data_IF_962298678578
#
_entry.id   IF_962298678578
#
_cell.length_a   1.000
_cell.length_b   1.000
_cell.length_c   1.000
_cell.angle_alpha   90.00
_cell.angle_beta   90.00
_cell.angle_gamma   90.00
#
_symmetry.space_group_name_H-M   'P 1'
#
loop_
_entity.id
_entity.type
_entity.pdbx_description
1 polymer ?
#
# COMPACT_ATOMS: atom_id res chain seq x y z
N UNK A 1 16.20 13.93 6.59
CA UNK A 1 16.78 14.04 5.13
C UNK A 1 18.23 13.44 5.46
N UNK A 2 18.35 13.18 6.86
CA UNK A 2 20.09 12.51 6.89
C UNK A 2 19.48 10.97 6.52
N UNK A 3 20.42 10.09 5.73
CA UNK A 3 20.99 8.99 5.32
C UNK A 3 21.21 8.50 7.10
N UNK A 4 19.39 8.27 7.13
CA UNK A 4 19.90 7.86 9.06
C UNK A 4 19.21 6.27 8.33
N UNK A 5 20.20 5.52 9.44
CA UNK A 5 20.58 4.10 9.09
C UNK A 5 19.57 3.18 9.94
N UNK A 6 18.90 1.89 9.64
CA UNK A 6 18.71 1.13 10.59
C UNK A 6 19.23 1.30 11.86
N UNK A 7 20.53 0.91 12.47
CA UNK A 7 21.13 1.13 13.58
C UNK A 7 20.97 2.64 14.18
N UNK A 8 20.79 3.80 13.54
CA UNK A 8 20.25 5.14 14.33
C UNK A 8 19.15 4.93 15.03
N UNK A 9 18.29 3.58 14.83
CA UNK A 9 16.77 4.05 15.33
C UNK A 9 17.04 2.26 16.19
N UNK A 10 17.84 2.42 16.60
CA UNK A 10 17.74 0.73 17.24
C UNK A 10 18.03 -0.67 16.89
N UNK A 11 18.05 -0.67 15.59
CA UNK A 11 17.83 -1.87 15.00
C UNK A 11 19.20 -2.02 14.01
N UNK A 12 20.28 -2.51 14.58
CA UNK A 12 21.08 -2.77 14.36
C UNK A 12 21.84 -4.29 13.42
N UNK A 13 20.66 -4.86 13.86
CA UNK A 13 20.79 -6.29 13.25
C UNK A 13 20.19 -5.63 11.52
N UNK A 14 19.71 -4.76 11.11
CA UNK A 14 19.55 -4.55 9.63
C UNK A 14 20.59 -3.56 9.54
N UNK A 15 20.88 -3.90 7.67
CA UNK A 15 22.00 -3.04 7.14
C UNK A 15 21.58 -2.23 6.25
N UNK A 16 21.92 -0.88 6.16
CA UNK A 16 21.56 -0.46 5.62
C UNK A 16 20.77 1.28 5.98
N UNK A 17 20.52 2.01 5.14
CA UNK A 17 19.66 3.34 5.35
C UNK A 17 18.47 2.96 5.93
N UNK A 18 17.62 3.85 6.39
CA UNK A 18 16.07 3.16 6.76
C UNK A 18 15.54 3.71 5.06
N UNK A 19 14.50 2.65 4.53
CA UNK A 19 14.09 2.76 3.13
C UNK A 19 12.93 2.24 3.28
N UNK A 20 11.65 2.43 2.50
CA UNK A 20 10.24 2.12 2.20
C UNK A 20 10.50 1.45 0.78
N UNK A 21 10.65 0.61 0.48
CA UNK A 21 10.40 0.09 -0.69
C UNK A 21 9.14 0.22 -1.47
N UNK A 22 8.83 0.39 -2.55
CA UNK A 22 7.33 0.90 -2.84
C UNK A 22 7.49 0.29 -4.78
N UNK A 23 6.20 0.90 -5.01
CA UNK A 23 6.22 0.33 -7.07
C UNK A 23 6.89 1.56 -7.66
N UNK A 24 7.04 1.09 -9.07
CA UNK A 24 7.03 2.77 -9.61
C UNK A 24 5.92 3.46 -9.92
N UNK A 25 5.82 4.66 -9.49
CA UNK A 25 5.05 5.48 -9.24
C UNK A 25 4.52 6.09 -10.89
N UNK A 26 5.22 6.07 -11.99
CA UNK A 26 5.13 5.74 -13.16
C UNK A 26 4.47 5.11 -13.89
N UNK A 27 4.58 3.94 -13.08
CA UNK A 27 3.86 2.53 -14.09
C UNK A 27 2.97 1.86 -12.96
N UNK A 28 2.65 2.09 -11.91
CA UNK A 28 2.09 1.28 -10.62
C UNK A 28 0.81 2.01 -10.03
N UNK A 29 -0.24 1.98 -10.08
CA UNK A 29 -1.18 3.10 -9.05
C UNK A 29 -1.22 2.85 -8.00
N UNK A 30 -0.22 1.60 -7.07
CA UNK A 30 -0.04 1.94 -5.68
C UNK A 30 0.95 2.84 -5.78
N UNK A 31 2.05 2.87 -6.43
CA UNK A 31 3.19 3.64 -6.38
C UNK A 31 2.84 5.12 -6.40
N UNK A 32 2.04 5.42 -7.41
CA UNK A 32 1.17 6.77 -7.53
C UNK A 32 0.81 7.43 -6.53
N UNK A 33 -0.16 6.17 -5.85
CA UNK A 33 -1.09 6.37 -4.28
C UNK A 33 0.06 6.80 -3.73
N UNK A 34 1.12 5.67 -3.24
CA UNK A 34 2.29 6.37 -2.61
C UNK A 34 3.15 7.35 -2.82
N UNK A 35 3.09 7.86 -3.63
CA UNK A 35 3.73 9.06 -4.42
C UNK A 35 2.96 10.63 -3.62
N UNK A 36 1.72 10.42 -4.11
CA UNK A 36 0.84 11.19 -3.54
C UNK A 36 0.60 11.79 -2.13
N UNK A 37 0.77 10.39 -1.40
CA UNK A 37 0.98 10.35 0.01
C UNK A 37 1.73 11.23 0.41
N UNK A 38 3.05 10.19 -0.09
CA UNK A 38 4.30 10.88 0.67
C UNK A 38 4.32 12.72 0.26
N UNK A 39 3.92 13.04 -1.04
CA UNK A 39 3.67 14.83 -1.36
C UNK A 39 2.51 15.61 -0.59
N UNK A 40 1.51 14.94 -0.37
CA UNK A 40 0.78 15.60 0.88
C UNK A 40 1.90 15.58 2.17
N UNK A 41 2.09 14.57 2.50
CA UNK A 41 2.89 14.79 3.47
C UNK A 41 3.68 15.65 3.62
N UNK A 42 4.75 15.63 2.55
CA UNK A 42 5.69 16.47 2.57
C UNK A 42 5.29 18.05 2.31
N UNK A 43 3.75 18.55 2.16
CA UNK A 43 3.08 19.59 1.99
C UNK A 43 2.54 19.94 3.47
N UNK A 44 3.45 19.16 4.40
CA UNK A 44 2.42 19.35 6.36
C UNK A 44 0.99 19.25 5.64
N UNK A 45 0.69 18.17 5.02
CA UNK A 45 -0.69 17.37 5.02
C UNK A 45 -1.72 18.80 4.43
N UNK A 46 -1.39 19.88 3.82
CA UNK A 46 -2.02 20.83 3.53
C UNK A 46 -2.44 20.18 1.34
N UNK A 47 -4.05 20.37 1.25
CA UNK A 47 -3.85 20.49 0.04
C UNK A 47 -2.70 20.33 -1.35
N UNK A 48 -2.48 19.93 -2.25
CA UNK A 48 -0.95 20.07 -3.02
C UNK A 48 -1.95 21.10 -4.29
N UNK A 49 -1.14 21.96 -4.51
CA UNK A 49 -1.51 22.87 -5.64
C UNK A 49 -0.53 22.44 -6.60
N UNK A 50 -0.54 23.21 -7.88
CA UNK A 50 1.16 23.32 -8.87
C UNK A 50 1.85 24.00 -8.17
N UNK A 51 2.16 25.04 -7.36
CA UNK A 51 2.72 25.85 -6.73
C UNK A 51 3.40 25.15 -5.90
N UNK A 52 2.84 24.72 -5.21
CA UNK A 52 3.65 23.57 -3.75
C UNK A 52 4.08 22.35 -3.90
N UNK A 53 3.43 21.92 -5.02
CA UNK A 53 3.92 20.46 -5.40
C UNK A 53 5.34 20.82 -6.09
N UNK A 54 5.86 21.75 -6.73
CA UNK A 54 6.67 22.61 -7.56
C UNK A 54 7.61 22.59 -6.39
N UNK A 55 7.61 23.01 -4.96
CA UNK A 55 8.69 23.55 -4.44
C UNK A 55 8.99 22.19 -3.53
N UNK A 56 8.18 20.92 -3.12
CA UNK A 56 8.52 19.76 -2.55
C UNK A 56 9.16 18.67 -3.77
N UNK A 57 8.87 18.85 -5.14
CA UNK A 57 9.36 18.28 -6.17
C UNK A 57 10.92 17.38 -6.30
N UNK A 58 11.46 18.55 -5.43
CA UNK A 58 12.72 18.16 -5.25
C UNK A 58 13.09 16.88 -4.78
N UNK A 59 12.75 17.00 -2.90
CA UNK A 59 12.89 16.50 -2.20
C UNK A 59 11.68 14.89 -2.50
N UNK A 60 10.70 14.65 -3.03
CA UNK A 60 10.11 14.07 -3.39
C UNK A 60 11.32 12.99 -4.65
N UNK A 61 11.70 13.74 -5.59
CA UNK A 61 12.66 13.32 -6.61
C UNK A 61 13.44 12.66 -5.52
N UNK A 62 14.13 13.14 -4.77
CA UNK A 62 15.24 12.70 -3.54
C UNK A 62 14.74 11.35 -3.21
N UNK A 63 13.93 11.02 -3.11
CA UNK A 63 13.54 10.16 -1.69
C UNK A 63 13.22 9.29 -2.99
N UNK A 64 12.36 9.28 -4.22
CA UNK A 64 12.37 8.00 -4.96
C UNK A 64 13.64 7.27 -5.61
N UNK A 65 14.32 8.94 -6.38
CA UNK A 65 16.03 8.11 -6.43
C UNK A 65 16.95 7.46 -5.69
N UNK A 66 16.59 7.36 -4.34
CA UNK A 66 17.39 6.47 -3.29
C UNK A 66 16.93 5.13 -3.44
N UNK A 67 15.68 4.66 -3.74
CA UNK A 67 15.21 3.33 -3.95
C UNK A 67 15.45 2.45 -4.82
N UNK A 68 16.48 2.67 -5.49
CA UNK A 68 16.83 1.72 -6.78
C UNK A 68 15.60 1.17 -7.43
N UNK A 69 15.84 0.07 -7.92
CA UNK A 69 14.94 -0.61 -9.00
C UNK A 69 13.66 -1.04 -7.72
N UNK A 70 12.54 -0.38 -8.81
CA UNK A 70 11.30 -0.35 -8.12
C UNK A 70 10.25 -1.71 -9.18
N UNK A 71 9.66 -2.53 -8.20
CA UNK A 71 8.47 -3.18 -8.90
C UNK A 71 7.52 -2.64 -9.61
N UNK A 72 7.03 -2.55 -10.58
CA UNK A 72 5.67 -1.91 -11.34
C UNK A 72 4.61 -3.23 -11.06
N UNK A 73 4.29 -4.10 -10.33
CA UNK A 73 3.38 -4.34 -9.56
C UNK A 73 3.24 -4.64 -8.13
N UNK A 74 2.63 -4.06 -7.41
CA UNK A 74 2.15 -4.36 -5.89
C UNK A 74 2.19 -5.91 -5.24
N UNK A 75 1.67 -7.09 -6.00
CA UNK A 75 1.61 -8.26 -6.25
C UNK A 75 3.12 -8.66 -6.06
N UNK A 76 3.91 -8.53 -6.91
CA UNK A 76 5.16 -8.87 -7.22
C UNK A 76 6.13 -8.36 -6.08
N UNK A 77 5.66 -7.03 -5.66
CA UNK A 77 6.80 -6.50 -4.31
C UNK A 77 6.38 -7.25 -2.68
N UNK A 78 4.79 -7.40 -2.84
CA UNK A 78 4.54 -8.24 -1.67
C UNK A 78 5.05 -9.58 -1.58
N UNK A 79 4.35 -10.45 -2.60
CA UNK A 79 5.18 -11.37 -2.60
C UNK A 79 7.02 -11.42 -2.37
N UNK A 80 7.77 -10.72 -2.53
CA UNK A 80 9.02 -10.34 -2.52
C UNK A 80 9.27 -9.89 -0.90
N UNK A 81 8.58 -9.25 -0.49
CA UNK A 81 8.16 -8.97 0.68
C UNK A 81 8.31 -10.38 1.85
N UNK A 82 7.68 -11.25 1.45
CA UNK A 82 7.06 -12.31 1.78
C UNK A 82 8.13 -13.60 1.93
N UNK A 83 8.78 -13.22 1.05
CA UNK A 83 10.48 -14.43 0.75
C UNK A 83 11.74 -13.72 1.24
N UNK A 84 11.78 -12.78 0.80
CA UNK A 84 12.76 -12.09 1.41
C UNK A 84 13.30 -11.58 2.64
N UNK A 85 11.81 -11.11 3.54
CA UNK A 85 11.66 -11.05 5.05
C UNK A 85 12.56 -9.51 4.97
N UNK A 86 13.02 -9.36 6.29
CA UNK A 86 13.75 -8.44 6.90
C UNK A 86 14.84 -8.01 6.08
N UNK A 87 15.75 -9.05 6.04
CA UNK A 87 17.11 -8.73 5.62
C UNK A 87 17.17 -8.29 3.88
N UNK A 88 15.95 -7.85 3.21
CA UNK A 88 16.15 -7.68 2.19
C UNK A 88 15.25 -6.33 1.64
N UNK A 89 14.09 -6.04 2.29
CA UNK A 89 12.73 -5.36 2.28
C UNK A 89 12.05 -5.75 3.80
N UNK A 90 12.58 -4.47 4.60
CA UNK A 90 12.17 -4.66 5.78
C UNK A 90 10.84 -3.60 6.32
N UNK A 91 10.44 -2.86 5.21
CA UNK A 91 9.27 -2.12 4.84
C UNK A 91 9.09 -1.90 3.24
N UNK A 92 7.48 -2.34 3.00
CA UNK A 92 6.89 -1.93 1.79
C UNK A 92 5.80 -1.06 2.35
N UNK A 93 5.56 -0.15 0.82
CA UNK A 93 4.68 0.26 0.77
C UNK A 93 3.57 -0.37 0.13
N UNK A 94 2.42 -0.89 0.14
CA UNK A 94 0.92 -1.60 0.18
C UNK A 94 -0.22 -1.76 0.21
N UNK A 95 -0.85 -2.67 -0.41
CA UNK A 95 -2.15 -2.48 0.08
C UNK A 95 -2.98 -3.60 1.19
N UNK A 96 -3.54 -2.71 2.37
CA UNK A 96 -3.74 -3.83 3.97
C UNK A 96 -4.54 -5.03 3.23
N UNK A 97 -5.15 -5.25 1.86
CA UNK A 97 -6.15 -6.34 1.19
C UNK A 97 -4.78 -7.65 1.20
N UNK A 98 -3.51 -7.18 0.68
CA UNK A 98 -2.86 -8.52 0.29
C UNK A 98 -2.03 -8.81 1.54
N UNK A 99 -2.39 -8.27 2.63
CA UNK A 99 -1.94 -9.24 4.08
C UNK A 99 -2.81 -10.01 4.21
N UNK A 100 -4.37 -9.15 4.22
CA UNK A 100 -5.65 -9.93 4.68
C UNK A 100 -5.87 -11.29 3.74
N UNK A 101 -5.88 -11.08 2.58
CA UNK A 101 -5.87 -12.22 1.35
C UNK A 101 -4.90 -13.47 1.81
N UNK A 102 -3.63 -12.96 2.29
CA UNK A 102 -2.40 -14.13 2.35
C UNK A 102 -2.78 -14.73 3.52
N UNK A 103 -3.60 -13.89 5.00
CA UNK A 103 -3.84 -14.74 6.26
C UNK A 103 -4.59 -15.85 5.57
N UNK A 104 -6.19 -14.92 5.10
CA UNK A 104 -7.54 -15.93 4.78
C UNK A 104 -7.09 -17.02 3.98
N UNK A 105 -5.91 -17.08 2.87
CA UNK A 105 -5.67 -18.09 1.46
C UNK A 105 -5.19 -18.95 2.63
N UNK A 106 -3.89 -18.68 3.03
CA UNK A 106 -2.61 -19.32 3.30
C UNK A 106 -2.80 -19.23 5.12
N UNK A 107 -3.60 -19.60 5.43
CA UNK A 107 -3.48 -19.56 7.35
C UNK A 107 -2.66 -20.33 8.24
N UNK A 108 -1.87 -21.39 7.66
CA UNK A 108 -0.99 -22.34 8.32
C UNK A 108 0.28 -21.26 8.13
N UNK A 109 0.62 -20.76 6.98
CA UNK A 109 1.79 -20.34 6.19
C UNK A 109 1.53 -18.83 7.16
N UNK A 110 1.12 -17.98 6.94
CA UNK A 110 0.36 -16.78 7.59
C UNK A 110 0.66 -17.04 9.36
N UNK A 111 0.52 -18.21 10.00
CA UNK A 111 0.80 -18.70 11.26
C UNK A 111 1.99 -18.35 11.42
N UNK A 112 2.55 -18.71 10.44
CA UNK A 112 4.21 -18.93 11.11
C UNK A 112 5.00 -17.67 10.94
N UNK A 113 4.39 -16.66 10.51
CA UNK A 113 5.17 -15.24 10.25
C UNK A 113 4.41 -14.18 10.85
N UNK A 114 3.10 -14.02 11.63
CA UNK A 114 2.26 -13.34 11.75
C UNK A 114 2.98 -12.46 13.29
N UNK A 115 3.97 -12.99 13.91
CA UNK A 115 4.67 -12.40 15.09
C UNK A 115 5.88 -11.61 14.80
N UNK A 116 6.31 -11.84 12.98
CA UNK A 116 7.23 -10.91 12.40
C UNK A 116 6.43 -9.94 11.57
N UNK A 117 5.62 -9.45 11.40
CA UNK A 117 4.72 -8.74 10.38
C UNK A 117 3.94 -7.85 10.89
N UNK A 118 3.73 -6.26 10.67
CA UNK A 118 3.41 -5.68 11.84
C UNK A 118 2.97 -4.56 10.33
N UNK A 119 1.75 -4.69 10.37
CA UNK A 119 1.02 -3.91 9.49
C UNK A 119 0.99 -2.31 10.36
N UNK A 120 1.38 -1.10 9.48
CA UNK A 120 1.03 0.00 9.79
C UNK A 120 0.54 1.02 8.93
N UNK A 121 -0.23 1.82 9.70
CA UNK A 121 -1.20 2.61 8.61
C UNK A 121 -0.58 3.98 8.71
N UNK A 122 -0.57 4.61 8.12
CA UNK A 122 0.14 5.86 7.80
C UNK A 122 -0.99 7.33 8.06
N UNK A 123 -0.60 8.31 9.10
CA UNK A 123 -1.83 9.49 9.15
C UNK A 123 -0.97 10.72 8.45
N UNK A 124 -1.32 11.37 7.63
CA UNK A 124 -3.01 11.34 6.80
C UNK A 124 -2.51 9.32 6.35
N UNK A 125 -3.74 8.64 5.41
CA UNK A 125 -3.86 7.62 4.82
C UNK A 125 -4.60 8.18 3.80
N UNK A 126 -4.14 7.36 2.35
CA UNK A 126 -5.02 7.36 0.94
C UNK A 126 -5.98 5.94 0.57
N UNK A 127 -6.84 6.37 0.22
CA UNK A 127 -7.55 5.19 -0.09
C UNK A 127 -7.55 4.81 -1.56
N UNK A 128 -8.17 3.69 -2.08
CA UNK A 128 -7.95 3.11 -3.30
C UNK A 128 -9.20 2.88 -3.53
N UNK A 129 -9.35 3.59 -4.32
CA UNK A 129 -11.41 3.38 -4.43
C UNK A 129 -11.40 2.71 -6.13
N UNK A 130 -12.24 1.46 -5.88
CA UNK A 130 -12.74 0.90 -7.08
C UNK A 130 -14.31 1.80 -7.40
N UNK A 131 -14.06 1.94 -8.81
CA UNK A 131 -15.63 2.39 -9.54
C UNK A 131 -15.52 2.05 -10.44
N UNK A 132 -17.10 1.36 -10.56
CA UNK A 132 -17.39 0.76 -11.59
C UNK A 132 -18.44 1.76 -12.20
N UNK A 133 -18.50 2.11 -13.70
CA UNK A 133 -19.46 2.85 -14.04
C UNK A 133 -20.12 1.76 -15.10
N UNK A 134 -21.42 1.41 -15.04
CA UNK A 134 -22.42 0.83 -15.98
C UNK A 134 -22.51 1.36 -17.21
N UNK A 135 -22.43 1.05 -18.07
CA UNK A 135 -22.12 1.64 -20.02
C UNK A 135 -23.57 0.76 -20.38
N UNK A 136 -24.18 -0.34 -20.23
CA UNK A 136 -25.41 -1.11 -20.51
C UNK A 136 -25.95 -1.54 -19.35
N UNK A 137 -27.37 -2.64 -19.92
CA UNK A 137 -27.56 -3.38 -18.80
C UNK A 137 -27.04 -4.70 -18.40
N UNK A 138 -25.90 -5.07 -18.45
CA UNK A 138 -25.22 -5.98 -18.18
C UNK A 138 -24.06 -5.35 -17.35
N UNK A 139 -23.51 -4.52 -17.39
CA UNK A 139 -22.68 -3.40 -16.34
C UNK A 139 -23.75 -2.88 -15.79
N UNK A 140 -25.11 -2.72 -15.30
CA UNK A 140 -25.93 -3.00 -14.43
C UNK A 140 -25.78 -3.75 -13.66
N UNK A 141 -26.12 -5.12 -14.29
CA UNK A 141 -26.36 -6.53 -13.08
C UNK A 141 -25.12 -6.44 -12.82
N UNK A 142 -24.03 -6.17 -13.42
CA UNK A 142 -22.43 -6.30 -12.68
C UNK A 142 -22.99 -5.48 -11.64
N UNK A 143 -23.04 -4.07 -12.09
CA UNK A 143 -22.97 -3.11 -10.36
C UNK A 143 -23.69 -3.62 -9.14
N UNK A 144 -25.30 -4.29 -9.52
CA UNK A 144 -26.25 -4.70 -8.80
C UNK A 144 -25.44 -5.88 -8.14
N UNK A 145 -24.96 -6.53 -8.42
CA UNK A 145 -24.31 -8.11 -7.81
C UNK A 145 -23.11 -7.77 -7.32
N UNK A 146 -22.37 -6.82 -7.80
CA UNK A 146 -21.21 -6.12 -6.67
C UNK A 146 -21.65 -5.36 -4.98
N UNK A 147 -23.18 -4.46 -5.45
CA UNK A 147 -23.90 -4.17 -4.09
C UNK A 147 -24.09 -5.09 -3.20
N UNK A 148 -24.43 -6.58 -3.51
CA UNK A 148 -24.71 -7.21 -3.18
C UNK A 148 -24.07 -7.52 -1.73
N UNK A 149 -24.98 -7.92 -0.04
CA UNK A 149 -24.37 -7.65 1.01
C UNK A 149 -23.75 -9.12 1.09
N UNK A 150 -23.82 -10.71 1.05
CA UNK A 150 -22.84 -11.28 1.05
C UNK A 150 -21.98 -11.18 0.05
N UNK A 151 -21.75 -10.85 -1.38
CA UNK A 151 -20.23 -10.48 -1.84
C UNK A 151 -19.39 -9.34 -1.18
N UNK A 152 -19.96 -8.22 -1.04
CA UNK A 152 -19.32 -7.37 -0.28
C UNK A 152 -18.51 -7.97 1.47
N UNK A 153 -19.26 -9.27 1.73
CA UNK A 153 -18.77 -9.71 2.83
C UNK A 153 -17.69 -10.71 3.04
N UNK A 154 -18.01 -11.16 1.40
CA UNK A 154 -16.98 -12.52 0.95
C UNK A 154 -15.71 -11.62 0.52
N UNK A 155 -15.72 -10.26 -0.19
CA UNK A 155 -14.67 -9.75 -0.70
C UNK A 155 -13.99 -8.98 0.55
N UNK A 156 -14.48 -8.59 1.66
CA UNK A 156 -13.53 -8.19 2.98
C UNK A 156 -13.29 -9.32 3.63
N UNK A 157 -14.23 -10.38 4.42
CA UNK A 157 -13.40 -11.67 4.92
C UNK A 157 -12.54 -12.29 3.97
N UNK A 158 -12.48 -12.28 2.79
CA UNK A 158 -11.30 -13.38 2.03
C UNK A 158 -10.52 -12.31 1.35
N UNK A 159 -10.31 -11.81 0.98
CA UNK A 159 -9.98 -10.59 0.07
C UNK A 159 -9.30 -8.95 0.93
N UNK A 160 -9.82 -8.95 1.99
CA UNK A 160 -9.21 -7.24 2.50
C UNK A 160 -10.11 -6.50 1.80
N UNK A 161 -11.28 -6.47 0.94
CA UNK A 161 -11.36 -5.54 0.34
C UNK A 161 -12.70 -4.77 0.99
N UNK A 162 -12.27 -3.12 1.33
CA UNK A 162 -13.27 -2.88 2.32
C UNK A 162 -15.21 -2.29 2.02
N UNK A 163 -16.06 -2.76 2.66
CA UNK A 163 -16.82 -2.44 1.32
C UNK A 163 -17.32 -1.03 1.52
N UNK A 164 -18.61 -0.62 0.57
CA UNK A 164 -18.83 0.87 0.88
C UNK A 164 -20.27 0.54 1.52
N UNK A 165 -20.60 -0.34 2.65
CA UNK A 165 -21.73 -0.88 3.19
C UNK A 165 -20.99 -1.07 4.45
N UNK A 166 -21.08 0.00 4.89
CA UNK A 166 -20.41 0.42 6.55
C UNK A 166 -20.94 -0.58 7.87
N UNK A 167 -22.29 -0.94 6.99
CA UNK A 167 -23.41 -1.96 8.42
C UNK A 167 -22.40 -3.44 8.37
N UNK A 168 -21.92 -3.82 7.47
CA UNK A 168 -21.21 -5.44 6.85
C UNK A 168 -20.04 -5.17 8.10
N UNK A 169 -19.16 -4.38 8.18
CA UNK A 169 -18.13 -4.12 8.88
C UNK A 169 -18.25 -4.02 10.87
N UNK A 170 -19.08 -4.51 11.48
CA UNK A 170 -19.10 -4.20 12.12
C UNK A 170 -18.66 -5.75 13.08
#
# INVERSE_FOLDING_TARGET
>A
QNDTSWADIGLAELYGNISVDTTDPARSNSGNMFAALLANVLNGGQTLTEDNLREILPELQSIFGKLGYMETSSSDLFSQFLRMGIGAKPVIAGYESQLIEYAAIYPDEYKNIEDDIVMLYPTPTVWSTHVLLALDENGQKLLDALLDEDLQALAWTKHGFRTGNYSTVS
#
